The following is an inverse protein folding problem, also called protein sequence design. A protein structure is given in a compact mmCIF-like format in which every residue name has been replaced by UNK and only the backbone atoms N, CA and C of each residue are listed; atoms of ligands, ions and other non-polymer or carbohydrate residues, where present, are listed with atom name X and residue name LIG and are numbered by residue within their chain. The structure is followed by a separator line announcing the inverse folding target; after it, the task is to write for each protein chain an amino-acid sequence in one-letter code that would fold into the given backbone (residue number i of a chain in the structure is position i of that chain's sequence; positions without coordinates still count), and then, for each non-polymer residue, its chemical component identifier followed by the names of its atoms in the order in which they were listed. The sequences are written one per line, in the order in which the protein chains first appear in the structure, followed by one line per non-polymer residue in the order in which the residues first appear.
data_IF_705879009938
#
_entry.id   IF_705879009938
#
_cell.length_a   1.000
_cell.length_b   1.000
_cell.length_c   1.000
_cell.angle_alpha   90.00
_cell.angle_beta   90.00
_cell.angle_gamma   90.00
#
_symmetry.space_group_name_H-M   'P 1'
#
loop_
_entity.id
_entity.type
_entity.pdbx_description
1 polymer ?
#
# COMPACT_ATOMS: atom_id res chain seq x y z
N UNK A 1 -5.00 14.88 14.51
CA UNK A 1 -4.76 15.81 13.20
C UNK A 1 -4.15 15.29 12.10
N UNK A 2 -4.32 16.04 11.00
CA UNK A 2 -3.32 15.09 9.78
C UNK A 2 -2.32 15.87 9.80
N UNK A 3 -1.06 14.60 9.45
CA UNK A 3 0.47 14.71 9.11
C UNK A 3 0.49 15.24 7.77
N UNK A 4 -0.18 14.98 6.92
CA UNK A 4 -0.21 15.79 5.24
C UNK A 4 -0.81 17.16 5.42
N UNK A 5 -0.12 17.59 4.41
CA UNK A 5 -1.01 19.14 4.58
C UNK A 5 -2.07 19.06 3.22
N UNK A 6 -2.76 20.12 3.14
CA UNK A 6 -4.35 20.07 2.35
C UNK A 6 -4.94 18.31 2.17
N UNK A 7 -5.14 17.16 3.47
CA UNK A 7 -5.25 15.88 3.56
C UNK A 7 -6.52 16.31 3.40
N UNK A 8 -7.72 15.55 2.14
CA UNK A 8 -8.94 15.64 2.04
C UNK A 8 -10.52 14.96 3.22
N UNK A 9 -9.54 14.32 4.19
CA UNK A 9 -10.34 13.28 4.76
C UNK A 9 -10.46 13.30 6.18
N UNK A 10 -10.21 14.60 6.75
CA UNK A 10 -10.21 15.02 8.13
C UNK A 10 -11.69 14.86 8.81
N UNK A 11 -12.54 14.37 8.39
CA UNK A 11 -13.68 13.90 9.15
C UNK A 11 -13.82 12.61 9.38
N UNK A 12 -12.90 11.53 8.78
CA UNK A 12 -13.69 10.47 8.02
C UNK A 12 -13.75 9.59 9.48
N UNK A 13 -14.04 8.48 9.48
CA UNK A 13 -14.43 7.85 10.09
C UNK A 13 -13.77 6.57 10.06
N UNK A 14 -12.59 6.19 11.33
CA UNK A 14 -11.86 5.20 11.43
C UNK A 14 -12.22 4.19 11.90
N UNK A 15 -12.74 2.49 11.40
CA UNK A 15 -13.04 1.22 11.90
C UNK A 15 -11.58 0.83 12.97
N UNK A 16 -11.64 0.22 14.34
CA UNK A 16 -10.36 -0.20 14.18
C UNK A 16 -10.63 -1.69 15.23
N UNK A 17 -9.82 -2.36 15.04
CA UNK A 17 -10.68 -3.74 15.76
C UNK A 17 -8.73 -4.80 15.18
N UNK A 18 -8.78 -5.73 16.50
CA UNK A 18 -7.72 -6.90 15.96
C UNK A 18 -8.14 -7.98 15.17
N UNK A 19 -6.95 -8.67 15.08
CA UNK A 19 -7.40 -9.82 14.32
C UNK A 19 -6.58 -11.04 15.01
N UNK A 20 -6.78 -11.92 15.31
CA UNK A 20 -5.78 -13.29 16.35
C UNK A 20 -6.43 -14.18 15.60
N UNK A 21 -5.17 -14.53 15.28
CA UNK A 21 -5.23 -16.04 14.31
C UNK A 21 -4.48 -17.21 15.00
N UNK A 22 -4.97 -18.33 15.13
CA UNK A 22 -3.51 -19.11 15.06
C UNK A 22 -3.32 -19.93 13.61
N UNK A 23 -1.97 -20.04 13.11
CA UNK A 23 -1.25 -20.17 12.00
C UNK A 23 -1.52 -21.60 12.93
N UNK A 24 -2.13 -22.67 11.52
CA UNK A 24 -1.40 -24.27 11.41
C UNK A 24 -0.33 -24.20 10.89
N UNK A 25 0.58 -24.80 11.36
CA UNK A 25 1.78 -25.23 11.09
C UNK A 25 1.79 -26.58 10.04
N UNK A 26 2.44 -26.53 8.55
CA UNK A 26 2.23 -27.41 7.95
C UNK A 26 3.72 -28.46 8.76
N UNK A 27 4.50 -27.88 9.71
CA UNK A 27 5.72 -28.45 10.13
C UNK A 27 5.93 -27.57 11.59
N UNK A 28 6.10 -28.60 12.78
CA UNK A 28 6.61 -27.80 14.05
C UNK A 28 5.55 -26.92 15.06
N UNK A 29 5.45 -26.62 15.77
CA UNK A 29 4.24 -25.65 16.76
C UNK A 29 3.89 -24.53 15.58
N UNK A 30 2.83 -23.76 15.83
CA UNK A 30 1.87 -23.04 15.00
C UNK A 30 2.45 -22.10 16.39
N UNK A 31 2.03 -20.92 15.35
CA UNK A 31 2.18 -19.92 16.00
C UNK A 31 1.13 -18.68 16.04
N UNK A 32 -0.06 -17.99 17.58
CA UNK A 32 -1.10 -17.01 17.89
C UNK A 32 -0.28 -15.84 17.08
N UNK A 33 -1.11 -15.26 15.84
CA UNK A 33 -0.79 -13.87 15.06
C UNK A 33 -1.77 -12.89 15.62
N UNK A 34 -1.20 -12.25 15.91
CA UNK A 34 -2.25 -11.10 16.68
C UNK A 34 -1.65 -9.66 15.28
N UNK A 35 -3.34 -9.05 14.61
CA UNK A 35 -2.74 -8.43 13.74
C UNK A 35 -3.77 -6.94 14.03
N UNK A 36 -3.65 -5.60 13.79
CA UNK A 36 -4.03 -4.77 14.24
C UNK A 36 -4.84 -4.01 12.69
N UNK A 37 -5.55 -3.36 12.83
CA UNK A 37 -6.67 -2.96 11.40
C UNK A 37 -7.31 -1.77 12.12
N UNK A 38 -7.60 -0.96 10.46
CA UNK A 38 -7.69 -0.15 10.09
C UNK A 38 -9.20 0.28 9.07
N UNK A 39 -10.03 0.24 9.15
CA UNK A 39 -11.03 0.51 7.74
C UNK A 39 -11.14 2.26 8.05
N UNK A 40 -10.86 2.71 6.64
CA UNK A 40 -11.28 4.05 6.82
C UNK A 40 -12.81 4.17 5.30
N UNK A 41 -13.51 4.78 6.13
CA UNK A 41 -14.46 5.38 5.39
C UNK A 41 -14.95 5.83 4.31
N UNK A 42 -14.38 7.22 3.76
CA UNK A 42 -14.19 7.77 3.03
C UNK A 42 -13.01 7.39 1.48
N UNK A 43 -11.66 7.02 2.32
CA UNK A 43 -11.06 6.37 1.33
C UNK A 43 -11.08 5.09 1.04
N UNK A 44 -11.70 4.12 2.07
CA UNK A 44 -12.02 2.81 1.44
C UNK A 44 -10.80 1.72 1.52
N UNK A 45 -9.55 2.57 2.85
CA UNK A 45 -8.41 2.18 2.68
C UNK A 45 -8.86 1.04 4.30
N UNK A 46 -8.36 -0.41 3.67
CA UNK A 46 -7.99 -1.46 5.05
C UNK A 46 -6.71 -1.39 5.11
N UNK A 47 -5.98 -0.84 6.47
CA UNK A 47 -4.49 -0.88 7.05
C UNK A 47 -4.61 -2.38 8.00
N UNK A 48 -3.13 -2.59 7.47
CA UNK A 48 -3.47 -3.99 8.48
C UNK A 48 -1.87 -3.91 8.98
N UNK A 49 -1.67 -3.59 10.49
CA UNK A 49 -0.44 -3.47 11.12
C UNK A 49 -0.02 -5.13 11.83
N UNK A 50 0.64 -5.13 11.54
CA UNK A 50 1.55 -6.84 11.70
C UNK A 50 3.11 -6.16 12.74
N UNK A 51 3.03 -7.14 13.66
CA UNK A 51 4.41 -7.35 13.98
C UNK A 51 5.59 -8.57 13.71
N UNK A 52 4.88 -9.08 12.62
CA UNK A 52 5.58 -10.41 12.01
C UNK A 52 5.31 -10.01 10.57
N UNK A 53 6.66 -10.60 9.86
CA UNK A 53 6.71 -10.35 8.42
C UNK A 53 5.63 -11.60 7.94
N UNK A 54 4.22 -11.13 8.07
CA UNK A 54 2.80 -12.58 7.57
C UNK A 54 2.64 -12.26 6.24
N UNK A 55 2.48 -13.75 5.29
CA UNK A 55 1.71 -13.50 4.14
C UNK A 55 0.45 -12.57 3.96
N UNK A 56 0.49 -11.20 3.16
CA UNK A 56 -0.90 -10.48 2.88
C UNK A 56 -1.95 -11.40 2.66
N UNK A 57 -1.52 -12.65 1.72
CA UNK A 57 -2.38 -13.62 1.39
C UNK A 57 -2.94 -14.22 2.53
N UNK A 58 -2.62 -14.84 3.20
CA UNK A 58 -3.05 -15.59 4.77
C UNK A 58 -3.95 -14.47 5.45
N UNK A 59 -3.61 -13.42 5.66
CA UNK A 59 -3.72 -12.04 6.34
C UNK A 59 -5.67 -11.65 5.57
N UNK A 60 -5.27 -11.51 4.48
CA UNK A 60 -6.71 -11.21 3.40
C UNK A 60 -7.49 -12.13 3.37
N UNK A 61 -7.27 -13.37 3.56
CA UNK A 61 -7.70 -14.73 3.05
C UNK A 61 -9.00 -15.10 4.31
N UNK A 62 -8.27 -14.69 5.60
CA UNK A 62 -8.66 -14.70 6.83
C UNK A 62 -9.98 -13.93 7.05
N UNK A 63 -9.07 -12.41 6.84
CA UNK A 63 -10.77 -11.38 7.37
C UNK A 63 -11.52 -11.43 6.05
N UNK A 64 -11.44 -12.16 5.00
CA UNK A 64 -12.85 -12.10 4.36
C UNK A 64 -13.50 -13.74 4.78
N UNK A 65 -13.08 -14.37 5.42
CA UNK A 65 -14.02 -15.37 6.05
C UNK A 65 -14.61 -15.11 7.41
N UNK A 66 -13.82 -13.96 7.87
CA UNK A 66 -14.18 -13.58 9.75
C UNK A 66 -15.25 -12.70 9.63
N UNK A 67 -15.37 -11.66 7.82
CA UNK A 67 -16.51 -10.73 8.00
C UNK A 67 -17.82 -11.57 7.04
N UNK A 68 -18.77 -10.83 7.20
CA UNK A 68 -20.15 -11.04 6.91
C UNK A 68 -19.68 -10.69 5.05
N UNK A 69 -20.45 -11.30 4.38
CA UNK A 69 -20.64 -11.57 2.83
C UNK A 69 -20.74 -10.55 2.27
N UNK A 70 -21.12 -9.27 2.85
CA UNK A 70 -22.03 -7.90 2.22
C UNK A 70 -20.39 -7.13 3.08
N UNK A 71 -19.13 -7.58 3.20
CA UNK A 71 -17.88 -6.82 3.68
C UNK A 71 -16.50 -7.79 3.18
N UNK A 72 -16.64 -7.24 1.75
CA UNK A 72 -15.43 -8.21 0.49
C UNK A 72 -14.48 -7.02 1.03
N UNK A 73 -12.93 -7.84 0.94
CA UNK A 73 -11.85 -6.81 0.73
C UNK A 73 -11.13 -7.50 -0.40
N UNK A 74 -11.39 -6.39 -1.63
CA UNK A 74 -11.18 -6.63 -3.08
C UNK A 74 -9.70 -6.27 -3.51
N UNK A 75 -8.61 -7.36 -3.48
CA UNK A 75 -7.06 -7.21 -3.68
C UNK A 75 -7.87 -6.43 -5.12
N UNK A 76 -6.70 -5.47 -5.37
CA UNK A 76 -7.04 -4.38 -6.88
C UNK A 76 -7.57 -3.86 -6.32
N UNK A 77 -7.26 -1.98 -5.35
CA UNK A 77 -6.99 -0.93 -5.94
C UNK A 77 -6.71 -0.73 -7.15
N UNK A 78 -7.23 -0.40 -8.13
CA UNK A 78 -6.77 0.14 -9.36
C UNK A 78 -7.03 1.71 -9.54
N UNK A 79 -5.76 2.29 -8.50
CA UNK A 79 -6.08 3.70 -8.61
C UNK A 79 -5.70 3.88 -10.10
N UNK A 80 -6.22 5.42 -10.08
CA UNK A 80 -5.83 5.69 -11.53
C UNK A 80 -4.31 6.14 -11.65
N UNK A 81 -3.95 5.50 -12.58
CA UNK A 81 -2.66 4.75 -13.08
C UNK A 81 -1.82 6.74 -13.03
N UNK A 82 -2.48 7.78 -13.66
CA UNK A 82 -1.48 8.68 -12.98
C UNK A 82 -1.12 9.74 -11.85
N UNK A 83 -2.52 9.16 -11.10
CA UNK A 83 -2.01 9.08 -10.12
C UNK A 83 -1.13 8.67 -9.18
N UNK A 84 -1.16 7.56 -9.34
CA UNK A 84 0.40 6.49 -8.44
C UNK A 84 1.54 7.04 -9.60
N UNK A 85 1.32 6.82 -10.62
CA UNK A 85 2.88 7.72 -11.18
C UNK A 85 2.94 8.90 -10.40
N UNK A 86 2.23 9.71 -10.34
CA UNK A 86 2.80 10.90 -9.45
C UNK A 86 3.49 11.23 -8.11
N UNK A 87 2.83 9.91 -7.64
CA UNK A 87 2.88 9.51 -6.21
C UNK A 87 4.35 9.03 -6.24
N UNK A 88 4.90 8.16 -6.93
CA UNK A 88 6.17 7.54 -6.91
C UNK A 88 7.27 9.12 -7.68
N UNK A 89 6.92 9.51 -8.55
CA UNK A 89 7.86 10.51 -8.52
C UNK A 89 8.14 11.54 -7.60
N UNK A 90 6.72 12.26 -7.04
CA UNK A 90 6.69 12.81 -5.85
C UNK A 90 8.02 12.54 -4.63
N UNK A 91 8.34 10.69 -4.64
CA UNK A 91 8.57 10.17 -3.96
C UNK A 91 10.43 10.76 -3.60
N UNK A 92 11.18 10.76 -2.50
CA UNK A 92 12.51 11.44 -2.36
C UNK A 92 13.48 10.83 -3.04
N UNK A 93 13.23 9.32 -3.12
CA UNK A 93 14.58 8.08 -4.34
C UNK A 93 13.29 7.41 -4.70
N UNK A 94 13.69 7.23 -5.94
CA UNK A 94 12.75 5.63 -6.63
C UNK A 94 14.02 4.89 -6.91
N UNK A 95 13.79 3.36 -5.84
CA UNK A 95 14.31 2.48 -5.96
C UNK A 95 14.46 1.67 -7.48
N UNK A 96 12.95 1.10 -7.59
CA UNK A 96 12.99 0.42 -8.88
C UNK A 96 11.31 0.80 -8.80
N UNK A 97 11.03 0.20 -10.14
CA UNK A 97 9.97 0.30 -10.87
C UNK A 97 9.51 -0.08 -11.94
N UNK A 98 8.96 -1.78 -11.95
CA UNK A 98 8.35 -2.71 -13.08
C UNK A 98 6.99 -2.04 -13.55
N UNK A 99 6.94 -2.09 -14.59
CA UNK A 99 6.14 -1.80 -15.61
C UNK A 99 5.53 -2.85 -16.62
N UNK A 100 3.99 -3.00 -16.50
CA UNK A 100 3.55 -3.71 -17.41
C UNK A 100 3.74 -2.88 -19.37
N UNK A 101 4.49 -3.38 -19.95
CA UNK A 101 3.89 -2.79 -21.25
C UNK A 101 2.63 -3.61 -22.07
N UNK A 102 3.06 -2.77 -23.63
CA UNK A 102 1.59 -3.13 -24.34
C UNK A 102 1.55 -4.72 -24.72
N UNK A 103 2.52 -5.38 -24.86
CA UNK A 103 2.89 -7.01 -25.09
C UNK A 103 2.47 -7.80 -23.88
N UNK A 104 2.15 -6.71 -22.23
CA UNK A 104 2.32 -7.57 -21.23
C UNK A 104 3.08 -8.39 -20.54
N UNK A 105 4.14 -7.83 -20.72
CA UNK A 105 5.60 -8.16 -20.18
C UNK A 105 6.16 -7.53 -19.86
N UNK A 106 6.76 -7.79 -17.98
CA UNK A 106 7.37 -7.11 -16.94
C UNK A 106 8.45 -6.56 -17.38
N UNK A 107 8.73 -4.99 -17.18
CA UNK A 107 9.73 -4.24 -17.61
C UNK A 107 10.38 -3.66 -16.44
N UNK A 108 11.75 -3.89 -16.12
CA UNK A 108 11.99 -2.64 -15.09
C UNK A 108 12.47 -1.12 -15.46
N UNK A 109 12.20 -0.15 -15.21
CA UNK A 109 12.20 0.88 -15.86
C UNK A 109 14.03 1.07 -16.09
N UNK A 110 14.80 0.42 -14.85
CA UNK A 110 16.58 0.81 -15.38
C UNK A 110 16.81 -0.33 -16.58
N UNK A 111 16.46 -0.54 -17.27
CA UNK A 111 16.45 -2.00 -17.94
C UNK A 111 15.17 -1.30 -19.57
N UNK A 112 14.85 -0.60 -19.64
CA UNK A 112 14.31 0.39 -20.65
C UNK A 112 15.10 1.09 -21.40
N UNK A 113 15.81 0.95 -22.68
CA UNK A 113 16.46 1.92 -23.37
C UNK A 113 15.59 2.68 -24.14
N UNK A 114 14.57 3.40 -23.58
CA UNK A 114 13.51 4.39 -23.96
C UNK A 114 13.40 5.37 -23.28
N UNK A 115 13.23 6.72 -23.55
CA UNK A 115 13.09 8.00 -22.86
C UNK A 115 12.32 7.82 -22.11
N UNK A 116 13.02 7.87 -20.71
CA UNK A 116 11.73 7.95 -19.64
C UNK A 116 10.42 8.54 -19.59
N UNK A 117 10.59 9.55 -19.89
CA UNK A 117 9.20 10.52 -20.41
C UNK A 117 8.12 9.94 -21.04
N UNK A 118 8.19 9.04 -22.10
CA UNK A 118 7.55 8.13 -22.45
C UNK A 118 7.28 6.95 -21.57
N UNK A 119 7.54 6.51 -20.86
CA UNK A 119 7.08 5.47 -20.26
C UNK A 119 6.14 6.03 -18.87
N UNK A 120 6.55 7.04 -18.14
CA UNK A 120 6.13 7.36 -17.04
C UNK A 120 4.64 7.76 -17.52
N UNK A 121 4.02 7.66 -16.55
CA UNK A 121 2.16 7.74 -16.77
C UNK A 121 1.53 7.03 -18.27
N UNK A 122 2.01 6.39 -18.73
CA UNK A 122 1.52 5.43 -19.96
C UNK A 122 1.53 4.23 -19.97
N UNK A 123 2.51 3.34 -19.38
CA UNK A 123 2.61 1.67 -18.97
C UNK A 123 1.66 1.75 -17.48
N UNK A 124 0.50 0.78 -16.77
CA UNK A 124 0.79 0.24 -15.73
C UNK A 124 2.00 -0.14 -14.95
N UNK A 125 1.74 0.28 -13.29
CA UNK A 125 2.66 0.28 -12.76
C UNK A 125 2.30 -1.51 -11.83
N UNK A 126 2.75 -2.19 -12.19
CA UNK A 126 3.04 -3.75 -11.34
C UNK A 126 3.72 -3.80 -10.14
N UNK A 127 5.27 -3.47 -9.76
CA UNK A 127 5.49 -2.82 -8.70
C UNK A 127 6.73 -1.71 -8.84
N UNK A 128 6.58 -1.17 -7.59
CA UNK A 128 7.67 0.15 -7.72
C UNK A 128 7.97 -0.11 -6.28
N UNK A 129 9.22 0.32 -5.33
CA UNK A 129 9.83 0.80 -4.94
C UNK A 129 10.24 1.99 -4.32
N UNK A 130 10.25 2.59 -3.20
CA UNK A 130 10.50 4.24 -3.14
C UNK A 130 10.69 4.49 -2.08
N UNK A 131 11.49 5.62 -1.50
CA UNK A 131 11.47 6.13 -0.27
C UNK A 131 11.23 7.24 -0.07
N UNK A 132 10.11 7.84 1.10
CA UNK A 132 10.00 9.05 1.58
C UNK A 132 10.62 9.92 2.52
N UNK A 133 10.52 10.93 2.67
CA UNK A 133 11.43 11.46 4.04
C UNK A 133 10.34 11.87 4.39
N UNK A 134 10.41 11.83 6.27
CA UNK A 134 9.63 12.45 7.14
C UNK A 134 10.12 12.59 8.18
N UNK A 135 10.41 14.31 8.54
CA UNK A 135 11.05 14.65 9.69
C UNK A 135 12.71 14.31 9.23
N UNK A 136 13.42 13.36 10.17
CA UNK A 136 14.79 12.69 10.02
C UNK A 136 14.49 11.44 9.46
N UNK A 137 13.47 11.07 9.25
CA UNK A 137 13.01 9.13 8.88
C UNK A 137 13.09 9.11 7.53
N UNK A 138 13.70 8.06 6.68
CA UNK A 138 13.65 7.76 5.31
C UNK A 138 13.21 6.25 5.75
N UNK A 139 11.48 6.67 4.69
CA UNK A 139 10.37 5.39 4.72
C UNK A 139 10.30 4.74 3.77
N UNK A 140 10.74 3.00 3.71
CA UNK A 140 10.39 2.53 2.45
C UNK A 140 9.55 2.10 2.35
N UNK A 141 8.87 2.35 0.68
CA UNK A 141 7.29 2.25 0.77
C UNK A 141 7.99 1.35 -0.70
N UNK A 142 6.78 0.07 -0.68
CA UNK A 142 6.75 -1.13 -1.27
C UNK A 142 5.07 -0.96 -1.91
N UNK A 143 4.75 -0.96 -3.20
CA UNK A 143 3.59 -1.27 -3.88
C UNK A 143 3.82 -2.28 -4.57
N UNK A 144 2.73 -3.04 -4.83
CA UNK A 144 2.65 -4.21 -5.47
C UNK A 144 1.36 -4.65 -5.20
N UNK A 145 0.88 -5.15 -6.72
CA UNK A 145 -0.59 -5.87 -6.81
C UNK A 145 -1.48 -5.00 -5.96
N UNK A 146 -1.76 -3.86 -6.08
CA UNK A 146 -2.76 -2.55 -5.45
C UNK A 146 -2.31 -2.59 -4.07
N UNK A 147 -1.36 -3.42 -3.27
CA UNK A 147 -1.26 -3.19 -1.73
C UNK A 147 0.19 -2.38 -1.89
N UNK A 148 0.30 -1.69 -0.80
CA UNK A 148 1.10 -0.49 -0.05
C UNK A 148 2.03 -0.95 1.57
N UNK A 149 3.12 -1.56 0.95
CA UNK A 149 3.83 -1.65 1.94
C UNK A 149 4.59 -0.70 2.72
N UNK A 150 4.23 -0.29 3.90
CA UNK A 150 5.17 1.03 4.37
C UNK A 150 6.14 0.22 5.70
N UNK A 151 7.53 0.64 5.51
CA UNK A 151 8.25 0.35 6.59
C UNK A 151 8.58 1.59 7.07
N UNK A 152 8.65 2.19 8.11
CA UNK A 152 8.67 3.00 9.11
C UNK A 152 8.67 2.83 10.44
N UNK A 153 9.79 3.27 11.62
CA UNK A 153 10.22 2.96 12.47
C UNK A 153 8.91 3.89 13.88
N UNK A 154 8.81 5.19 12.94
CA UNK A 154 7.78 6.24 13.68
C UNK A 154 6.15 5.94 13.34
N UNK A 155 5.11 5.55 13.91
CA UNK A 155 3.92 5.38 13.90
C UNK A 155 3.21 6.76 12.85
N UNK A 156 3.68 8.20 13.28
CA UNK A 156 3.60 9.82 12.89
C UNK A 156 4.03 9.50 11.01
N UNK A 157 4.97 9.06 10.95
CA UNK A 157 5.88 8.11 9.41
C UNK A 157 5.10 7.56 8.79
N UNK A 158 4.55 6.29 9.48
CA UNK A 158 3.18 5.39 8.82
C UNK A 158 1.80 6.56 8.28
N UNK A 159 1.62 7.37 9.29
CA UNK A 159 0.17 7.71 9.02
C UNK A 159 -0.14 9.09 8.04
N UNK A 160 1.76 9.65 7.68
CA UNK A 160 1.93 10.44 6.92
C UNK A 160 2.04 9.98 5.65
N UNK A 161 2.72 8.83 5.66
CA UNK A 161 2.37 7.68 3.74
C UNK A 161 1.00 7.67 3.56
N UNK A 162 0.69 7.17 4.77
CA UNK A 162 -1.17 6.63 4.51
C UNK A 162 -1.76 8.03 3.63
N UNK A 163 -1.84 9.00 4.51
CA UNK A 163 -2.71 10.31 4.41
C UNK A 163 -2.04 10.97 3.27
N UNK A 164 -0.93 10.26 2.68
CA UNK A 164 -0.21 11.04 1.19
C UNK A 164 -0.98 10.41 0.18
N UNK A 165 -0.88 9.01 0.19
CA UNK A 165 -1.84 7.88 -0.54
C UNK A 165 -2.68 8.45 -0.65
N UNK A 166 -3.61 8.51 0.35
CA UNK A 166 -5.33 8.65 0.33
C UNK A 166 -5.36 10.22 -0.56
N UNK A 167 -5.04 11.29 -0.34
CA UNK A 167 -4.67 12.40 -0.89
C UNK A 167 -4.36 12.35 -2.74
N UNK A 168 -3.39 11.64 -3.04
CA UNK A 168 -2.48 11.81 -3.94
C UNK A 168 -2.98 10.34 -4.93
N UNK A 169 -3.92 9.79 -4.46
CA UNK A 169 -3.60 8.58 -5.04
C UNK A 169 -5.43 8.38 -5.14
N UNK A 170 -5.76 7.86 -4.21
CA UNK A 170 -7.39 8.05 -3.73
C UNK A 170 -8.14 9.23 -3.90
N UNK A 171 -8.01 10.27 -3.68
CA UNK A 171 -8.57 11.34 -3.40
C UNK A 171 -8.81 12.18 -5.20
N UNK A 172 -7.51 12.44 -5.41
CA UNK A 172 -7.44 12.47 -6.97
C UNK A 172 -8.03 12.17 -8.07
N UNK A 173 -9.05 12.89 -8.59
CA UNK A 173 -9.80 12.18 -9.29
C UNK A 173 -9.37 13.67 -10.39
#
# INVERSE_FOLDING_TARGET
MAKCPNYPFEGQTRYKGTIAYDEKPEFGKGRELEFRFQARSQSGLLIIKSEVDASLENILGQVNEATEPDFRIYRRLSPQRKSLWKFIQEANSVVEVTIIDEQGEELTLNEIDKDRDEVIGNYPIEDATFSYKYEDENILVKYASGSLQIDADNPEATEYIIQLFERDVIYSE
#
